data_IF_430297944434
#
_entry.id   IF_430297944434
#
_cell.length_a   1.000
_cell.length_b   1.000
_cell.length_c   1.000
_cell.angle_alpha   90.00
_cell.angle_beta   90.00
_cell.angle_gamma   90.00
#
_symmetry.space_group_name_H-M   'P 1'
#
loop_
_entity.id
_entity.type
_entity.pdbx_description
1 polymer ?
#
# COMPACT_ATOMS: atom_id res chain seq x y z
N UNK A 1 2.16 0.13 8.74
CA UNK A 1 2.59 -0.98 8.62
C UNK A 1 2.37 -2.08 9.63
N UNK A 2 2.88 -1.50 11.14
CA UNK A 2 2.62 -2.65 11.78
C UNK A 2 1.21 -3.04 12.70
N UNK A 3 0.19 -2.35 11.90
CA UNK A 3 -1.05 -2.57 11.57
C UNK A 3 -1.13 -3.99 10.57
N UNK A 4 -0.28 -4.20 9.75
CA UNK A 4 -0.72 -5.04 8.53
C UNK A 4 0.49 -6.00 8.73
N UNK A 5 1.60 -6.02 9.48
CA UNK A 5 2.62 -7.04 9.53
C UNK A 5 2.79 -7.34 10.86
N UNK A 6 2.49 -7.83 11.37
CA UNK A 6 2.64 -8.36 12.89
C UNK A 6 4.36 -8.26 12.71
N UNK A 7 5.20 -8.87 11.97
CA UNK A 7 6.71 -9.07 12.35
C UNK A 7 7.40 -7.98 11.67
N UNK A 8 6.85 -7.55 11.08
CA UNK A 8 7.81 -5.54 10.26
C UNK A 8 8.25 -4.90 11.71
N UNK A 9 9.53 -4.97 11.49
CA UNK A 9 10.01 -4.27 12.99
C UNK A 9 10.83 -2.78 12.41
N UNK A 10 10.38 -2.15 11.18
CA UNK A 10 10.55 -0.98 10.66
C UNK A 10 11.36 -1.15 9.23
N UNK A 11 11.95 -0.26 9.12
CA UNK A 11 13.40 -0.49 8.06
C UNK A 11 13.02 0.86 7.06
N UNK A 12 14.43 1.11 5.84
CA UNK A 12 14.28 2.53 5.31
C UNK A 12 12.60 2.48 4.39
N UNK A 13 12.29 3.32 4.19
CA UNK A 13 11.50 3.62 3.20
C UNK A 13 11.74 4.38 1.90
N UNK A 14 11.52 4.17 0.94
CA UNK A 14 11.64 4.86 -0.64
C UNK A 14 10.47 5.08 -0.96
N UNK A 15 10.68 6.77 -1.33
CA UNK A 15 9.80 7.38 -1.76
C UNK A 15 9.55 7.06 -3.99
N UNK A 16 8.73 6.89 -4.18
CA UNK A 16 8.38 6.29 -5.47
C UNK A 16 7.40 7.84 -5.85
N UNK A 17 8.06 8.33 -7.28
CA UNK A 17 7.10 8.82 -8.14
C UNK A 17 6.63 8.86 -8.87
N UNK A 18 5.29 8.57 -8.97
CA UNK A 18 4.50 8.24 -10.68
C UNK A 18 4.42 9.09 -12.12
N UNK A 19 4.38 8.70 -13.10
CA UNK A 19 4.06 9.48 -14.16
C UNK A 19 2.90 10.68 -14.07
N UNK A 20 1.63 9.73 -13.49
CA UNK A 20 0.54 10.29 -13.25
C UNK A 20 0.60 11.19 -11.92
N UNK A 21 1.60 12.08 -11.78
CA UNK A 21 1.62 13.07 -10.80
C UNK A 21 1.38 12.08 -9.29
N UNK A 22 0.98 11.23 -9.11
CA UNK A 22 1.16 10.32 -7.84
C UNK A 22 2.39 9.96 -7.38
N UNK A 23 2.16 9.46 -5.83
CA UNK A 23 3.42 9.07 -5.26
C UNK A 23 3.25 7.86 -4.31
N UNK A 24 4.01 6.63 -4.10
CA UNK A 24 4.06 5.96 -2.60
C UNK A 24 5.15 5.90 -2.19
N UNK A 25 4.85 4.71 -0.99
CA UNK A 25 6.25 4.64 -0.25
C UNK A 25 6.17 2.91 -0.11
N UNK A 26 7.55 2.69 -0.45
CA UNK A 26 7.57 0.75 0.19
C UNK A 26 8.82 1.07 0.91
N UNK A 27 8.73 0.24 1.52
CA UNK A 27 10.06 -0.30 2.47
C UNK A 27 10.88 -0.86 1.59
N UNK A 28 12.00 -0.54 1.78
CA UNK A 28 13.85 -0.67 0.63
C UNK A 28 14.00 -2.25 0.82
N UNK A 29 13.53 -3.17 1.13
CA UNK A 29 13.96 -4.49 1.44
C UNK A 29 13.64 -5.30 0.02
N UNK A 30 14.18 -6.49 -0.18
CA UNK A 30 14.20 -7.56 -1.17
C UNK A 30 12.98 -8.81 -0.82
N UNK A 31 12.87 -8.84 0.48
CA UNK A 31 12.14 -9.91 0.89
C UNK A 31 11.15 -9.81 1.23
N UNK A 32 9.78 -10.99 1.07
CA UNK A 32 8.33 -10.44 0.65
C UNK A 32 8.06 -10.62 2.46
N UNK A 33 6.89 -10.09 2.01
CA UNK A 33 6.41 -9.42 3.69
C UNK A 33 4.91 -9.83 3.75
N UNK A 34 4.85 -10.51 5.18
CA UNK A 34 3.43 -11.49 5.13
C UNK A 34 2.65 -10.42 5.67
N UNK A 35 1.58 -10.24 4.49
CA UNK A 35 0.11 -8.76 5.09
C UNK A 35 -0.46 -9.49 5.76
N UNK A 36 -0.88 -8.96 7.35
CA UNK A 36 -2.59 -9.65 7.62
C UNK A 36 -3.32 -8.37 8.13
N UNK A 37 -4.41 -8.16 7.02
CA UNK A 37 -5.94 -7.62 7.56
C UNK A 37 -6.91 -7.97 7.72
N UNK A 38 -7.07 -7.64 9.51
CA UNK A 38 -8.28 -8.15 9.98
C UNK A 38 -9.71 -7.75 9.73
N UNK A 39 -9.54 -6.79 9.09
CA UNK A 39 -10.77 -5.69 8.50
C UNK A 39 -11.48 -6.60 7.77
N UNK A 40 -10.70 -7.27 6.73
CA UNK A 40 -11.39 -8.27 5.63
C UNK A 40 -10.64 -9.70 5.69
N UNK A 41 -9.83 -9.77 6.28
CA UNK A 41 -9.88 -11.29 7.15
C UNK A 41 -8.36 -11.86 5.88
N UNK A 42 -7.58 -10.56 5.21
CA UNK A 42 -6.58 -11.14 4.39
C UNK A 42 -5.50 -11.23 4.95
N UNK A 43 -4.81 -12.32 4.41
CA UNK A 43 -3.72 -12.67 4.57
C UNK A 43 -3.10 -13.30 3.50
N UNK A 44 -1.56 -12.75 3.15
CA UNK A 44 -1.08 -12.74 1.79
C UNK A 44 0.45 -12.33 1.96
N UNK A 45 1.34 -13.07 1.72
CA UNK A 45 2.74 -12.79 1.42
C UNK A 45 2.74 -12.23 0.00
N UNK A 46 3.65 -10.55 0.08
CA UNK A 46 3.91 -9.99 -1.01
C UNK A 46 4.91 -9.37 -1.16
N UNK A 47 5.24 -8.97 -2.42
CA UNK A 47 6.61 -8.25 -2.10
C UNK A 47 6.51 -7.03 -1.24
N UNK A 48 7.58 -5.94 -0.92
CA UNK A 48 7.73 -4.86 0.17
C UNK A 48 7.30 -3.62 -0.97
N UNK A 49 6.93 -4.11 -2.15
CA UNK A 49 6.90 -2.77 -2.89
C UNK A 49 5.01 -2.75 -2.83
N UNK A 50 4.77 -3.83 -3.45
CA UNK A 50 3.28 -4.29 -2.77
C UNK A 50 2.63 -3.99 -1.94
N UNK A 51 3.25 -4.35 -0.32
CA UNK A 51 3.17 -4.31 0.79
C UNK A 51 3.16 -2.43 0.94
N UNK A 52 4.10 -2.12 0.34
CA UNK A 52 4.33 -0.43 0.61
C UNK A 52 2.60 0.22 -0.41
N UNK A 53 2.63 -0.35 -1.38
CA UNK A 53 1.03 0.15 -2.21
C UNK A 53 -0.14 0.07 -1.30
N UNK A 54 -0.03 -1.38 -0.47
CA UNK A 54 -1.73 -1.14 0.20
C UNK A 54 -1.59 -0.26 1.45
N UNK A 55 0.40 -0.43 1.73
CA UNK A 55 -0.37 0.56 3.05
C UNK A 55 -0.44 1.94 3.22
N UNK A 56 0.00 2.79 1.96
CA UNK A 56 -0.13 4.01 1.14
C UNK A 56 -1.51 4.14 0.84
N UNK A 57 -2.22 3.22 0.20
CA UNK A 57 -3.73 3.13 -0.28
C UNK A 57 -4.40 3.22 1.07
N UNK A 58 -4.20 2.26 2.00
CA UNK A 58 -5.23 2.34 3.13
C UNK A 58 -4.39 3.84 4.18
N UNK A 59 -3.37 4.57 4.33
CA UNK A 59 -3.02 5.61 4.29
C UNK A 59 -4.24 6.87 4.01
N UNK A 60 -4.12 7.16 2.62
CA UNK A 60 -4.89 7.79 1.62
C UNK A 60 -6.17 7.57 1.97
N UNK A 61 -6.89 6.54 2.23
CA UNK A 61 -8.37 6.32 2.54
C UNK A 61 -8.31 6.87 3.74
N UNK A 62 -7.87 6.60 4.97
CA UNK A 62 -8.19 6.68 6.27
C UNK A 62 -7.77 8.21 6.25
N UNK A 63 -6.65 9.43 5.35
CA UNK A 63 -6.89 10.42 5.71
C UNK A 63 -7.97 11.42 4.77
N UNK A 64 -8.26 10.86 3.69
CA UNK A 64 -9.19 11.58 3.15
C UNK A 64 -10.81 11.32 4.14
N UNK A 65 -11.02 10.66 4.52
CA UNK A 65 -12.47 10.75 5.84
C UNK A 65 -11.49 11.06 6.89
N UNK A 66 -10.24 12.00 7.03
CA UNK A 66 -10.20 12.93 7.78
C UNK A 66 -9.90 14.60 7.27
N UNK A 67 -10.68 14.62 5.91
CA UNK A 67 -10.77 15.72 5.28
C UNK A 67 -9.99 16.48 4.59
N UNK A 68 -8.60 14.94 4.35
CA UNK A 68 -7.00 15.91 3.37
C UNK A 68 -8.03 15.50 1.97
N UNK A 69 -8.32 16.98 0.95
CA UNK A 69 -9.03 17.06 0.28
C UNK A 69 -8.28 16.26 -0.99
N UNK A 70 -7.29 16.35 -1.17
CA UNK A 70 -6.22 15.39 -2.43
C UNK A 70 -6.10 14.32 -2.17
N UNK A 71 -5.90 13.85 -0.93
CA UNK A 71 -6.07 11.97 -0.37
C UNK A 71 -6.92 11.38 -1.25
N UNK A 72 -7.99 11.93 -1.67
CA UNK A 72 -8.77 11.14 -2.31
C UNK A 72 -8.38 10.88 -3.43
N UNK A 73 -8.14 12.14 -4.35
CA UNK A 73 -7.34 12.10 -5.59
C UNK A 73 -6.20 11.06 -5.53
N UNK A 74 -5.19 11.11 -5.00
CA UNK A 74 -3.72 10.12 -4.43
C UNK A 74 -4.66 8.70 -4.78
N UNK A 75 -5.51 8.11 -3.67
CA UNK A 75 -6.00 6.96 -3.66
C UNK A 75 -6.36 6.56 -5.32
N UNK A 76 -7.15 7.35 -6.01
CA UNK A 76 -7.40 6.83 -7.18
C UNK A 76 -5.94 6.29 -8.25
N UNK A 77 -5.58 7.72 -8.33
CA UNK A 77 -4.45 7.79 -9.01
C UNK A 77 -3.02 6.29 -8.34
N UNK A 78 -2.92 6.36 -7.57
CA UNK A 78 -2.33 5.06 -6.93
C UNK A 78 -3.12 3.86 -6.89
N UNK A 79 -4.19 3.79 -7.26
CA UNK A 79 -5.01 2.65 -7.16
C UNK A 79 -5.23 2.21 -9.21
N UNK A 80 -4.77 2.83 -10.14
CA UNK A 80 -4.85 3.12 -11.48
C UNK A 80 -2.95 2.49 -11.78
N UNK A 81 -2.39 2.83 -10.79
CA UNK A 81 -1.38 2.11 -10.87
C UNK A 81 -0.98 0.94 -10.10
N UNK A 82 -1.66 0.60 -9.34
CA UNK A 82 -1.65 -0.51 -8.68
C UNK A 82 -2.06 -1.72 -9.69
N UNK A 83 -3.08 -1.50 -10.66
CA UNK A 83 -3.93 -2.36 -11.44
C UNK A 83 -2.76 -3.04 -12.87
N UNK A 84 -1.52 -2.53 -12.89
CA UNK A 84 -0.64 -2.84 -13.86
C UNK A 84 0.49 -2.95 -13.38
N UNK A 85 0.47 -3.34 -11.56
CA UNK A 85 1.55 -3.95 -11.10
C UNK A 85 1.06 -5.67 -10.93
N UNK A 86 2.85 -6.33 -11.28
CA UNK A 86 2.99 -7.65 -10.99
C UNK A 86 2.23 -8.90 -10.07
N UNK A 87 1.74 -7.62 -9.20
CA UNK A 87 0.81 -8.27 -7.44
C UNK A 87 -0.86 -7.52 -7.45
N UNK A 88 -1.00 -7.17 -8.04
CA UNK A 88 -2.30 -6.32 -8.60
C UNK A 88 -3.49 -7.64 -7.82
N UNK A 89 -3.73 -8.41 -8.55
CA UNK A 89 -4.43 -9.28 -7.28
C UNK A 89 -4.57 -9.22 -6.08
N UNK A 90 -2.95 -9.43 -5.19
CA UNK A 90 -3.07 -9.38 -3.95
C UNK A 90 -3.06 -7.79 -3.31
N UNK A 91 -2.56 -7.14 -3.92
CA UNK A 91 -2.98 -5.68 -3.47
C UNK A 91 -4.73 -5.23 -3.75
N UNK A 92 -5.29 -5.68 -4.46
CA UNK A 92 -6.98 -5.44 -4.31
C UNK A 92 -7.57 -6.54 -3.36
N UNK A 93 -7.02 -7.57 -3.07
CA UNK A 93 -7.58 -8.44 -2.19
C UNK A 93 -7.38 -7.71 -0.39
N UNK A 94 -6.12 -7.27 -0.61
CA UNK A 94 -6.07 -6.72 0.61
C UNK A 94 -6.33 -5.42 0.81
N UNK A 95 -6.81 -4.70 0.02
CA UNK A 95 -7.66 -3.59 0.24
C UNK A 95 -9.32 -3.38 0.03
N UNK A 96 -9.76 -4.48 0.09
CA UNK A 96 -11.12 -4.79 -0.51
C UNK A 96 -12.10 -4.38 1.19
#
# INVERSE_FOLDING_TARGET
MDRLCSTYQGGQWELYTLSNSSFYMAPRRADKLLIEWDGNGFTGEMSADAAGIVACLFTYSALSFQGCETCGDMYHLLLDYAEQHPEASLIFSAID
#
